data_IF_010110860497
#
_entry.id   IF_010110860497
#
_cell.length_a   1.000
_cell.length_b   1.000
_cell.length_c   1.000
_cell.angle_alpha   90.00
_cell.angle_beta   90.00
_cell.angle_gamma   90.00
#
_symmetry.space_group_name_H-M   'P 1'
#
loop_
_entity.id
_entity.type
_entity.pdbx_description
1 polymer ?
#
# COMPACT_ATOMS: atom_id res chain seq x y z
N UNK A 1 -4.27 12.04 -38.74
CA UNK A 1 -4.54 10.85 -39.56
C UNK A 1 -5.43 9.84 -38.33
N UNK A 2 -6.80 9.45 -39.24
CA UNK A 2 -7.19 8.65 -38.29
C UNK A 2 -7.02 7.62 -38.62
N UNK A 3 -6.58 6.73 -38.44
CA UNK A 3 -6.38 5.01 -38.57
C UNK A 3 -6.73 4.16 -37.80
N UNK A 4 -8.18 3.60 -37.78
CA UNK A 4 -8.87 3.14 -36.58
C UNK A 4 -8.41 1.59 -36.38
N UNK A 5 -8.08 1.30 -35.32
CA UNK A 5 -7.67 0.03 -34.70
C UNK A 5 -8.76 -1.27 -35.07
N UNK A 6 -9.05 -1.36 -36.24
CA UNK A 6 -10.23 -2.20 -36.59
C UNK A 6 -9.89 -3.97 -36.62
N UNK A 7 -9.08 -4.02 -36.84
CA UNK A 7 -8.63 -5.37 -36.62
C UNK A 7 -7.72 -6.07 -35.66
N UNK A 8 -8.51 -6.98 -35.03
CA UNK A 8 -7.86 -7.30 -33.86
C UNK A 8 -6.34 -8.31 -33.92
N UNK A 9 -5.88 -8.68 -35.00
CA UNK A 9 -4.98 -9.66 -35.05
C UNK A 9 -4.11 -8.42 -35.10
N UNK A 10 -4.08 -7.65 -35.83
CA UNK A 10 -2.95 -6.36 -36.26
C UNK A 10 -2.80 -5.56 -35.15
N UNK A 11 -3.86 -5.27 -34.30
CA UNK A 11 -3.97 -4.91 -32.65
C UNK A 11 -3.35 -5.46 -32.15
N UNK A 12 -2.88 -6.55 -31.71
CA UNK A 12 -2.43 -7.38 -30.61
C UNK A 12 -0.72 -7.60 -31.24
N UNK A 13 -0.81 -7.49 -32.55
CA UNK A 13 0.74 -7.82 -32.75
C UNK A 13 1.57 -6.40 -32.40
N UNK A 14 1.04 -5.50 -33.27
CA UNK A 14 1.07 -4.26 -32.88
C UNK A 14 1.48 -3.60 -31.27
N UNK A 15 0.54 -3.83 -30.21
CA UNK A 15 0.75 -3.37 -29.05
C UNK A 15 1.64 -4.51 -28.79
N UNK A 16 1.71 -5.75 -29.23
CA UNK A 16 2.76 -7.27 -28.33
C UNK A 16 4.00 -6.55 -28.28
N UNK A 17 4.51 -5.56 -29.80
CA UNK A 17 5.67 -5.05 -29.99
C UNK A 17 6.19 -4.03 -29.07
N UNK A 18 5.05 -2.89 -29.17
CA UNK A 18 4.42 -2.04 -28.32
C UNK A 18 5.59 -2.58 -27.17
N UNK A 19 4.70 -3.32 -26.24
CA UNK A 19 5.19 -3.91 -25.30
C UNK A 19 6.61 -4.26 -24.78
N UNK A 20 7.23 -5.34 -25.76
CA UNK A 20 8.21 -5.31 -26.09
C UNK A 20 9.61 -4.35 -26.45
N UNK A 21 9.27 -3.17 -27.02
CA UNK A 21 10.13 -1.95 -26.87
C UNK A 21 10.35 -1.33 -25.70
N UNK A 22 9.00 -1.09 -25.25
CA UNK A 22 9.19 0.27 -24.03
C UNK A 22 9.04 -0.82 -22.78
N UNK A 23 8.91 -2.23 -22.67
CA UNK A 23 8.75 -3.05 -21.43
C UNK A 23 7.94 -2.15 -20.98
N UNK A 24 6.17 -2.40 -21.00
CA UNK A 24 5.56 -1.38 -20.33
C UNK A 24 3.85 -2.20 -20.97
N UNK A 25 3.24 -2.96 -20.08
CA UNK A 25 2.35 -3.91 -20.47
C UNK A 25 1.06 -2.66 -19.89
N UNK A 26 0.26 -3.31 -21.08
CA UNK A 26 -0.85 -2.49 -20.68
C UNK A 26 -2.01 -3.15 -20.09
N UNK A 27 -2.64 -2.37 -18.80
CA UNK A 27 -4.04 -2.95 -18.21
C UNK A 27 -4.99 -3.41 -18.97
N UNK A 28 -6.18 -4.55 -18.71
CA UNK A 28 -7.21 -4.85 -19.61
C UNK A 28 -8.04 -3.71 -19.93
N UNK A 29 -8.23 -2.54 -18.82
CA UNK A 29 -8.98 -1.39 -18.88
C UNK A 29 -8.60 -0.45 -20.13
N UNK A 30 -7.46 0.00 -19.80
CA UNK A 30 -7.01 0.88 -20.85
C UNK A 30 -7.11 0.12 -22.03
N UNK A 31 -6.87 -0.93 -22.63
CA UNK A 31 -6.77 -1.93 -24.18
C UNK A 31 -8.60 -1.58 -24.64
N UNK A 32 -9.34 -1.62 -23.61
CA UNK A 32 -10.37 -0.58 -24.00
C UNK A 32 -10.85 0.62 -24.64
N UNK A 33 -10.00 1.30 -23.94
CA UNK A 33 -10.15 2.86 -24.77
C UNK A 33 -8.92 3.19 -25.88
N UNK A 34 -8.02 2.04 -25.70
CA UNK A 34 -7.08 2.03 -27.37
C UNK A 34 -8.18 2.23 -28.69
N UNK A 35 -8.71 3.28 -29.36
CA UNK A 35 -9.45 2.48 -30.54
C UNK A 35 -8.37 3.21 -32.08
N UNK A 36 -7.38 4.13 -31.60
CA UNK A 36 -7.11 4.37 -32.62
C UNK A 36 -5.32 3.97 -32.80
N UNK A 37 -4.71 4.22 -33.77
CA UNK A 37 -3.34 4.01 -33.53
C UNK A 37 -2.67 5.26 -32.87
N UNK A 38 -3.51 6.64 -33.35
CA UNK A 38 -3.22 7.80 -32.27
C UNK A 38 -3.21 7.87 -30.78
N UNK A 39 -4.14 7.05 -30.26
CA UNK A 39 -4.46 6.74 -29.02
C UNK A 39 -3.45 6.08 -28.08
N UNK A 40 -2.64 5.08 -28.87
CA UNK A 40 -1.92 3.85 -28.54
C UNK A 40 -0.18 4.80 -28.78
N UNK A 41 -0.27 6.16 -29.62
CA UNK A 41 1.38 6.78 -29.40
C UNK A 41 1.00 7.90 -28.25
N UNK A 42 -0.14 7.92 -27.96
CA UNK A 42 -0.47 9.45 -26.59
C UNK A 42 -0.17 8.22 -25.48
N UNK A 43 -0.75 7.05 -25.62
CA UNK A 43 -0.29 6.56 -24.32
C UNK A 43 0.87 5.72 -23.95
N UNK A 44 1.83 5.82 -25.19
CA UNK A 44 3.25 5.68 -24.90
C UNK A 44 4.52 6.75 -24.84
N UNK A 45 3.64 7.69 -25.17
CA UNK A 45 4.18 8.89 -24.70
C UNK A 45 4.37 9.67 -23.70
N UNK A 46 3.26 9.61 -22.79
CA UNK A 46 3.27 10.09 -21.01
C UNK A 46 4.58 9.27 -20.52
N UNK A 47 4.97 10.37 -19.80
CA UNK A 47 6.05 9.87 -19.05
C UNK A 47 5.96 8.90 -17.62
N UNK A 48 4.93 7.72 -17.66
CA UNK A 48 4.42 7.18 -17.08
C UNK A 48 5.92 6.41 -15.65
N UNK A 49 6.01 6.77 -14.59
CA UNK A 49 7.38 6.02 -14.02
C UNK A 49 6.34 4.87 -13.24
N UNK A 50 6.94 4.01 -13.38
CA UNK A 50 6.65 2.51 -12.18
C UNK A 50 6.82 2.71 -10.41
N UNK A 51 7.56 4.08 -10.43
CA UNK A 51 7.73 4.00 -9.25
C UNK A 51 6.46 4.40 -7.49
N UNK A 52 6.41 4.20 -6.87
CA UNK A 52 5.41 4.55 -5.76
C UNK A 52 5.69 5.69 -5.25
N UNK A 53 4.34 6.31 -4.86
CA UNK A 53 4.61 7.85 -4.53
C UNK A 53 4.86 7.56 -3.41
N UNK A 54 5.46 6.97 -2.14
CA UNK A 54 6.09 6.50 -1.33
C UNK A 54 7.52 6.97 -1.72
N UNK A 55 8.16 6.42 -2.95
CA UNK A 55 9.63 5.93 -3.47
C UNK A 55 9.87 7.64 -3.98
N UNK A 56 8.88 8.18 -4.73
CA UNK A 56 9.03 9.82 -5.32
C UNK A 56 9.04 10.60 -4.20
N UNK A 57 8.14 10.32 -2.94
CA UNK A 57 8.19 11.26 -1.72
C UNK A 57 9.38 10.90 -1.14
N UNK A 58 10.16 9.90 -1.09
CA UNK A 58 11.82 9.33 -0.35
C UNK A 58 12.47 10.27 -0.93
N UNK A 59 12.74 10.56 -2.49
CA UNK A 59 13.20 10.74 -3.24
C UNK A 59 13.86 12.40 -3.55
N UNK A 60 12.63 13.01 -2.35
CA UNK A 60 12.30 14.39 -2.89
C UNK A 60 13.10 15.47 -1.94
N UNK A 61 13.04 16.18 -1.88
CA UNK A 61 13.70 17.26 -1.03
C UNK A 61 12.62 17.29 -0.45
N UNK A 62 12.57 17.03 0.60
CA UNK A 62 11.28 16.93 2.06
C UNK A 62 12.12 18.30 2.68
N UNK A 63 11.03 19.39 3.57
CA UNK A 63 11.36 20.00 4.28
C UNK A 63 11.85 19.53 5.59
N UNK A 64 12.66 20.58 5.99
CA UNK A 64 13.44 20.19 7.13
C UNK A 64 12.30 19.44 8.57
N UNK A 65 11.02 20.25 8.40
CA UNK A 65 10.05 19.49 9.79
C UNK A 65 9.69 18.67 9.46
N UNK A 66 9.55 18.12 8.24
CA UNK A 66 9.12 16.72 7.82
C UNK A 66 9.80 15.31 7.51
N UNK A 67 9.30 14.42 8.24
CA UNK A 67 10.06 12.91 8.56
C UNK A 67 9.01 12.03 7.80
N UNK A 68 9.43 11.11 7.28
CA UNK A 68 8.77 10.25 6.80
C UNK A 68 9.52 8.95 7.19
N UNK A 69 8.26 8.22 7.66
CA UNK A 69 8.46 6.69 8.11
C UNK A 69 8.14 5.83 7.25
N UNK A 70 9.04 5.28 6.72
CA UNK A 70 8.71 4.13 5.59
C UNK A 70 8.35 3.32 5.93
N UNK A 71 8.98 2.41 6.74
CA UNK A 71 8.86 1.52 7.69
C UNK A 71 7.40 1.45 8.77
N UNK A 72 6.58 0.62 8.54
CA UNK A 72 5.91 0.52 9.09
C UNK A 72 6.21 -0.48 10.70
N UNK A 73 6.16 0.65 11.51
CA UNK A 73 6.35 0.20 12.64
C UNK A 73 5.31 0.06 14.19
N UNK A 74 5.60 -1.35 14.13
CA UNK A 74 4.05 -2.10 15.03
C UNK A 74 3.96 -1.93 16.73
N UNK A 75 3.13 -1.58 17.23
CA UNK A 75 3.16 -1.66 18.61
C UNK A 75 3.41 -2.71 19.23
N UNK A 76 5.10 -2.99 19.64
CA UNK A 76 5.32 -4.35 20.22
C UNK A 76 6.11 -3.81 21.18
N UNK A 77 6.35 -4.85 21.81
CA UNK A 77 7.09 -4.02 23.54
C UNK A 77 8.77 -3.46 23.09
N UNK A 78 8.73 -3.94 22.21
CA UNK A 78 10.40 -2.92 21.85
C UNK A 78 10.25 -2.15 21.57
N UNK A 79 9.30 -1.82 20.52
CA UNK A 79 8.46 -0.24 19.88
C UNK A 79 8.31 0.81 20.78
N UNK A 80 7.83 0.46 22.46
CA UNK A 80 7.55 1.47 23.71
C UNK A 80 7.68 2.62 23.80
N UNK A 81 9.49 2.34 23.63
CA UNK A 81 10.21 3.08 24.00
C UNK A 81 9.62 4.53 23.26
N UNK A 82 9.56 4.46 21.94
CA UNK A 82 9.07 5.25 20.25
C UNK A 82 7.77 5.96 20.99
N UNK A 83 7.14 5.47 21.37
CA UNK A 83 5.42 5.90 21.70
C UNK A 83 5.09 6.45 22.97
N UNK A 84 6.57 6.14 23.70
CA UNK A 84 6.11 7.32 24.85
C UNK A 84 5.40 6.75 25.90
N UNK A 85 5.52 5.29 25.98
CA UNK A 85 4.17 4.27 26.80
C UNK A 85 2.73 4.19 26.43
N UNK A 86 2.33 5.06 25.24
CA UNK A 86 1.12 4.84 24.46
C UNK A 86 0.93 3.90 23.68
N UNK A 87 0.27 3.10 23.80
CA UNK A 87 -0.66 2.44 22.72
C UNK A 87 -1.91 2.89 22.23
N UNK A 88 -2.01 2.60 20.88
CA UNK A 88 -2.70 2.51 19.76
C UNK A 88 -3.91 1.71 19.87
N UNK A 89 -3.64 0.67 21.21
CA UNK A 89 -4.80 -0.21 21.32
C UNK A 89 -5.18 0.29 22.91
N UNK A 90 -5.62 1.22 23.18
CA UNK A 90 -6.05 1.41 24.77
C UNK A 90 -7.33 0.11 25.30
N UNK A 91 -7.36 -0.52 26.44
CA UNK A 91 -8.21 -1.54 26.73
C UNK A 91 -8.52 -2.67 26.00
N UNK A 92 -7.72 -2.97 25.02
CA UNK A 92 -7.43 -4.37 24.28
C UNK A 92 -6.44 -4.84 24.25
N UNK A 93 -6.64 -6.11 24.35
CA UNK A 93 -5.76 -7.07 23.54
C UNK A 93 -4.95 -7.44 22.47
N UNK A 94 -3.58 -7.36 22.02
CA UNK A 94 -3.94 -7.80 21.32
C UNK A 94 -3.24 -9.50 21.01
N UNK A 95 -4.18 -9.92 20.48
CA UNK A 95 -4.57 -11.68 20.77
C UNK A 95 -4.20 -12.25 19.03
N UNK A 96 -3.03 -12.98 18.67
CA UNK A 96 -2.46 -13.62 17.92
C UNK A 96 -3.59 -14.87 17.83
N UNK A 97 -4.51 -14.78 16.71
CA UNK A 97 -4.98 -16.21 16.21
C UNK A 97 -4.52 -16.94 15.51
N UNK A 98 -3.97 -16.75 14.03
CA UNK A 98 -3.30 -17.78 13.60
C UNK A 98 -2.91 -18.90 14.02
N UNK A 99 -2.83 -19.76 13.61
CA UNK A 99 -2.06 -21.09 14.21
C UNK A 99 -0.39 -20.98 13.86
N UNK A 100 -0.27 -20.17 12.07
CA UNK A 100 1.25 -20.44 11.85
C UNK A 100 2.05 -19.55 12.35
N UNK A 101 0.97 -18.15 12.61
CA UNK A 101 2.15 -17.20 13.04
C UNK A 101 2.09 -17.17 14.54
N UNK A 102 1.15 -17.63 15.39
CA UNK A 102 1.24 -18.01 16.55
C UNK A 102 2.83 -18.05 17.51
N UNK A 103 3.57 -18.72 16.53
CA UNK A 103 5.37 -18.72 17.46
C UNK A 103 5.71 -17.75 16.91
N UNK A 104 5.70 -16.90 16.03
CA UNK A 104 6.24 -15.87 15.20
C UNK A 104 6.21 -14.15 16.08
N UNK A 105 4.81 -14.55 16.27
CA UNK A 105 4.25 -12.87 16.90
C UNK A 105 3.84 -13.20 18.06
N UNK A 106 4.03 -12.93 19.33
CA UNK A 106 4.28 -12.64 20.46
C UNK A 106 2.93 -11.44 20.46
N UNK A 107 1.36 -12.10 21.05
CA UNK A 107 0.26 -11.23 21.07
C UNK A 107 0.67 -10.30 22.83
N UNK A 108 0.61 -9.19 22.94
CA UNK A 108 -0.13 -8.56 24.09
C UNK A 108 -0.75 -8.48 24.75
N UNK A 109 -0.85 -8.51 25.99
CA UNK A 109 -2.10 -8.51 27.05
C UNK A 109 -2.20 -6.68 28.11
N UNK A 110 -2.91 -6.27 27.47
CA UNK A 110 -3.12 -4.84 28.10
C UNK A 110 -3.23 -5.23 29.76
N UNK A 111 -2.74 -4.57 30.49
CA UNK A 111 -2.84 -3.83 31.97
C UNK A 111 -4.15 -4.17 32.11
N UNK A 112 -4.47 -4.89 32.71
CA UNK A 112 -6.44 -4.40 33.30
C UNK A 112 -5.97 -3.24 34.42
N UNK A 113 -6.96 -2.08 34.09
CA UNK A 113 -6.73 -1.29 35.06
C UNK A 113 -8.39 -1.67 35.72
N UNK A 114 -8.10 -2.65 36.83
CA UNK A 114 -9.03 -2.71 38.07
C UNK A 114 -9.24 -1.16 38.42
N UNK A 115 -10.25 -0.39 38.35
CA UNK A 115 -10.94 0.49 38.89
C UNK A 115 -11.75 -0.41 40.35
N UNK A 116 -11.03 -0.32 41.43
CA UNK A 116 -11.55 -0.92 43.06
C UNK A 116 -12.95 0.20 42.51
N UNK A 117 -14.23 -0.22 42.07
CA UNK A 117 -15.68 0.45 42.63
C UNK A 117 -15.81 0.27 44.47
N UNK A 118 -15.33 1.42 44.69
CA UNK A 118 -15.95 1.17 46.30
C UNK A 118 -17.30 0.88 46.07
N UNK A 119 -17.55 -0.85 47.00
CA UNK A 119 -18.60 -1.07 47.97
C UNK A 119 -19.77 -0.99 46.99
N UNK A 120 -20.43 -1.98 46.80
CA UNK A 120 -21.64 -3.05 47.18
C UNK A 120 -21.76 -4.24 47.99
N UNK A 121 -21.90 -4.10 49.44
CA UNK A 121 -21.84 -5.09 50.36
C UNK A 121 -23.36 -5.74 49.54
N UNK A 122 -23.90 -6.75 49.29
CA UNK A 122 -25.11 -7.76 49.89
C UNK A 122 -24.95 -8.32 50.87
N UNK A 123 -26.12 -8.02 51.58
CA UNK A 123 -26.88 -8.73 52.75
C UNK A 123 -27.26 -9.91 52.66
#
# INVERSE_FOLDING_TARGET
>A
MNCVLACKIVTFQILTKCIAEFDFQIPSYELAELKSVGDVVTYYSLPRQPVSEEDKLKNSDLPKNLHLQLEPVRFTEDTKSFFKDKTAFPQRDTIVTSLKYRNIYKGYQNPKIYTKKKGYSYF
#
